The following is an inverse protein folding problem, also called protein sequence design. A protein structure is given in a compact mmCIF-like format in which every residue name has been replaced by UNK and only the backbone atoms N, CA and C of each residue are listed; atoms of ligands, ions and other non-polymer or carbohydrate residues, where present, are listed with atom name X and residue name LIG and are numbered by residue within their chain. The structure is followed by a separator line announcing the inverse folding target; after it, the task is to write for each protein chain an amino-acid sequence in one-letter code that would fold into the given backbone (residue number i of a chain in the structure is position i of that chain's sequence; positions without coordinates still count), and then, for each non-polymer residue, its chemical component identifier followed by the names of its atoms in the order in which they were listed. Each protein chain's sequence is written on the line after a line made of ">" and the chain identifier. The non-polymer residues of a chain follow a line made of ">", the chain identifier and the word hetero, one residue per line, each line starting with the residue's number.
data_IF_079465878104
#
_entry.id   IF_079465878104
#
_cell.length_a   1.000
_cell.length_b   1.000
_cell.length_c   1.000
_cell.angle_alpha   90.00
_cell.angle_beta   90.00
_cell.angle_gamma   90.00
#
_symmetry.space_group_name_H-M   'P 1'
#
loop_
_entity.id
_entity.type
_entity.pdbx_description
1 polymer ?
#
# COMPACT_ATOMS: atom_id res chain seq x y z
N UNK A 1 7.42 15.65 -14.59
CA UNK A 1 6.96 15.57 -13.50
C UNK A 1 6.44 14.16 -13.31
N UNK A 2 7.02 13.27 -12.42
CA UNK A 2 6.85 11.97 -12.04
C UNK A 2 5.31 11.58 -11.21
N UNK A 3 4.46 11.17 -12.00
CA UNK A 3 3.10 11.19 -11.49
C UNK A 3 2.89 9.38 -10.86
N UNK A 4 2.70 9.84 -9.56
CA UNK A 4 2.77 8.62 -9.06
C UNK A 4 1.05 7.62 -8.94
N UNK A 5 1.33 6.28 -9.35
CA UNK A 5 0.18 5.93 -9.54
C UNK A 5 -0.42 5.33 -8.33
N UNK A 6 -1.07 5.48 -8.04
CA UNK A 6 -2.44 4.84 -6.84
C UNK A 6 -2.89 3.58 -7.39
N UNK A 7 -2.55 2.20 -6.39
CA UNK A 7 -3.41 0.78 -6.84
C UNK A 7 -4.25 0.66 -5.71
N UNK A 8 -4.42 1.30 -4.60
CA UNK A 8 -5.69 0.81 -3.67
C UNK A 8 -5.90 1.58 -2.42
N UNK A 9 -6.79 2.69 -1.73
CA UNK A 9 -6.64 3.07 -0.60
C UNK A 9 -7.53 2.21 0.29
N UNK A 10 -6.93 1.60 1.86
CA UNK A 10 -7.27 1.18 2.63
C UNK A 10 -7.71 2.85 3.90
N UNK A 11 -9.12 2.91 3.39
CA UNK A 11 -10.01 3.63 4.13
C UNK A 11 -9.78 3.90 5.69
N UNK A 12 -9.39 2.69 6.40
CA UNK A 12 -9.48 2.98 7.98
C UNK A 12 -8.31 1.49 8.33
N UNK A 13 -7.28 2.06 9.12
CA UNK A 13 -6.37 1.54 10.08
C UNK A 13 -5.98 1.45 11.13
N UNK A 14 -5.82 1.17 11.75
CA UNK A 14 -5.36 1.45 13.61
C UNK A 14 -3.74 0.30 13.54
N UNK A 15 -3.19 -0.03 12.36
CA UNK A 15 -2.13 -0.83 12.66
C UNK A 15 -0.93 -0.29 11.61
N UNK A 16 -1.29 0.49 11.00
CA UNK A 16 -0.24 0.87 9.89
C UNK A 16 0.43 2.26 10.68
N UNK A 17 -0.66 3.12 11.36
CA UNK A 17 0.15 3.69 12.16
C UNK A 17 -0.34 3.85 13.68
N UNK A 18 0.56 3.29 14.33
CA UNK A 18 0.38 2.93 16.01
C UNK A 18 -0.29 3.78 17.21
N UNK A 19 -1.42 3.96 17.56
CA UNK A 19 -1.91 5.42 18.57
C UNK A 19 -2.82 6.02 17.49
N UNK A 20 -2.96 6.00 16.18
CA UNK A 20 -3.82 6.88 15.42
C UNK A 20 -4.52 5.87 14.66
N UNK A 21 -5.72 6.67 14.43
CA UNK A 21 -6.28 5.84 13.39
C UNK A 21 -5.62 6.96 11.82
N UNK A 22 -5.78 5.74 10.85
CA UNK A 22 -5.27 6.38 9.68
C UNK A 22 -6.16 5.71 8.69
N UNK A 23 -5.24 6.35 7.02
CA UNK A 23 -5.92 5.32 6.13
C UNK A 23 -4.52 5.22 5.71
N UNK A 24 -4.11 3.73 4.81
CA UNK A 24 -3.33 3.37 3.62
C UNK A 24 -3.65 3.83 2.57
N UNK A 25 -2.84 4.68 1.56
CA UNK A 25 -2.73 4.58 0.00
C UNK A 25 -1.49 3.71 -0.29
N UNK A 26 -1.86 2.80 -1.26
CA UNK A 26 -1.40 1.49 -1.55
C UNK A 26 -0.77 2.31 -2.82
N UNK A 27 0.90 1.90 -3.24
CA UNK A 27 0.99 2.69 -4.43
C UNK A 27 0.98 1.39 -5.64
N UNK A 28 1.44 1.87 -6.54
CA UNK A 28 1.34 0.64 -7.92
C UNK A 28 3.14 0.33 -7.96
N UNK A 29 3.61 -0.30 -8.41
CA UNK A 29 5.24 -0.81 -8.20
C UNK A 29 6.03 -1.15 -7.16
N UNK A 30 6.40 -2.42 -7.07
CA UNK A 30 7.38 -2.91 -5.94
C UNK A 30 8.02 -3.96 -6.44
N UNK A 31 9.98 -3.57 -6.60
CA UNK A 31 11.02 -4.02 -6.87
C UNK A 31 11.16 -5.41 -6.63
N UNK A 32 10.29 -5.97 -5.44
CA UNK A 32 10.46 -7.14 -4.86
C UNK A 32 9.14 -8.16 -5.58
N UNK A 33 9.78 -9.71 -5.52
CA UNK A 33 8.50 -10.56 -6.03
C UNK A 33 8.68 -11.92 -4.72
N UNK A 34 8.28 -11.49 -3.73
CA UNK A 34 7.85 -12.25 -2.48
C UNK A 34 6.93 -13.06 -2.98
N UNK A 35 7.32 -14.43 -2.22
CA UNK A 35 6.02 -15.42 -2.45
C UNK A 35 5.22 -15.34 -1.53
N UNK A 36 5.27 -14.45 -0.51
CA UNK A 36 3.94 -14.28 0.80
C UNK A 36 3.17 -13.08 0.40
N UNK A 37 3.61 -11.91 -0.69
CA UNK A 37 3.01 -10.88 -0.88
C UNK A 37 1.11 -11.09 -0.40
N UNK A 38 1.16 -9.71 0.12
CA UNK A 38 0.04 -9.95 0.64
C UNK A 38 -0.59 -9.16 -0.88
N UNK A 39 -0.24 -8.43 -1.54
CA UNK A 39 -0.65 -7.47 -2.61
C UNK A 39 -0.30 -7.64 -3.79
N UNK A 40 -0.33 -8.93 -4.30
CA UNK A 40 0.63 -9.60 -5.39
C UNK A 40 0.24 -8.98 -7.21
N UNK A 41 -0.95 -8.49 -6.41
CA UNK A 41 -1.72 -7.36 -8.13
C UNK A 41 -0.79 -5.94 -8.30
N UNK A 42 -0.23 -5.64 -7.03
CA UNK A 42 0.37 -4.26 -6.99
C UNK A 42 1.86 -4.52 -7.58
N UNK A 43 1.96 -5.24 -7.50
CA UNK A 43 4.04 -5.52 -7.80
C UNK A 43 4.37 -5.69 -9.31
#
# INVERSE_FOLDING_TARGET
>A
MVMVQIGGIQKFSTVDYPGHTCAAVFLIGCNMRCGYCHNPELV
#
